data_IF_074599661645
#
_entry.id   IF_074599661645
#
_cell.length_a   1.000
_cell.length_b   1.000
_cell.length_c   1.000
_cell.angle_alpha   90.00
_cell.angle_beta   90.00
_cell.angle_gamma   90.00
#
_symmetry.space_group_name_H-M   'P 1'
#
loop_
_entity.id
_entity.type
_entity.pdbx_description
1 polymer ?
#
# COMPACT_ATOMS: atom_id res chain seq x y z
N UNK A 1 -25.96 -14.08 -11.09
CA UNK A 1 -25.60 -13.04 -10.68
C UNK A 1 -23.75 -13.03 -10.35
N UNK A 2 -22.92 -12.20 -11.18
CA UNK A 2 -21.55 -12.57 -10.87
C UNK A 2 -21.34 -11.05 -10.26
N UNK A 3 -20.84 -12.06 -9.25
CA UNK A 3 -20.40 -11.23 -7.67
C UNK A 3 -18.70 -10.98 -8.08
N UNK A 4 -18.63 -9.55 -8.26
CA UNK A 4 -17.31 -8.61 -8.67
C UNK A 4 -16.52 -8.11 -7.59
N UNK A 5 -15.53 -8.72 -6.83
CA UNK A 5 -14.81 -7.92 -5.84
C UNK A 5 -14.62 -5.94 -6.04
N UNK A 6 -14.83 -4.92 -5.89
CA UNK A 6 -14.64 -3.88 -6.39
C UNK A 6 -14.74 -3.13 -4.96
N UNK A 7 -13.74 -2.22 -5.21
CA UNK A 7 -14.24 -0.74 -4.14
C UNK A 7 -15.68 -0.40 -3.87
N UNK A 8 -16.43 -0.51 -4.82
CA UNK A 8 -18.05 0.22 -4.77
C UNK A 8 -18.74 -0.99 -3.97
N UNK A 9 -18.53 -2.07 -4.49
CA UNK A 9 -19.83 -3.11 -4.11
C UNK A 9 -19.41 -3.93 -2.25
N UNK A 10 -17.74 -4.07 -2.36
CA UNK A 10 -17.45 -4.86 -1.27
C UNK A 10 -15.71 -4.62 -0.77
N UNK A 11 -15.83 -3.24 -0.98
CA UNK A 11 -14.68 -2.23 -0.26
C UNK A 11 -14.00 -3.37 0.68
N UNK A 12 -12.78 -3.38 1.04
CA UNK A 12 -11.85 -4.44 1.57
C UNK A 12 -11.92 -5.59 1.20
N UNK A 13 -12.69 -6.32 0.57
CA UNK A 13 -12.63 -7.64 -0.31
C UNK A 13 -11.92 -8.13 -1.27
N UNK A 14 -11.05 -8.69 -1.05
CA UNK A 14 -9.90 -8.30 -2.63
C UNK A 14 -10.11 -7.91 -3.50
N UNK A 15 -9.70 -6.22 -2.94
CA UNK A 15 -10.12 -4.88 -3.96
C UNK A 15 -9.13 -5.19 -4.94
N UNK A 16 -8.82 -5.57 -5.93
CA UNK A 16 -7.27 -5.70 -6.91
C UNK A 16 -7.18 -4.40 -7.59
N UNK A 17 -5.73 -3.63 -8.04
CA UNK A 17 -5.51 -2.54 -8.18
C UNK A 17 -4.14 -3.08 -9.54
N UNK A 18 -4.73 -2.79 -10.46
CA UNK A 18 -3.03 -3.23 -11.20
C UNK A 18 -2.39 -2.06 -11.32
N UNK A 19 -1.39 -1.94 -11.19
CA UNK A 19 -0.27 -0.62 -11.41
C UNK A 19 0.35 -0.96 -12.35
N UNK A 20 1.39 0.17 -13.25
CA UNK A 20 2.17 -0.62 -14.45
C UNK A 20 2.95 -1.60 -14.43
N UNK A 21 3.68 -1.63 -13.02
CA UNK A 21 4.47 -2.87 -13.05
C UNK A 21 3.99 -3.86 -11.92
N UNK A 22 3.34 -3.95 -11.38
CA UNK A 22 2.81 -5.32 -10.38
C UNK A 22 1.49 -5.05 -9.94
N UNK A 23 0.91 -5.68 -9.28
CA UNK A 23 -0.93 -5.59 -8.44
C UNK A 23 -0.85 -5.18 -6.67
N UNK A 24 -1.79 -4.75 -6.69
CA UNK A 24 -2.29 -4.58 -4.93
C UNK A 24 -3.43 -4.94 -5.12
N UNK A 25 -3.46 -5.55 -3.92
CA UNK A 25 -4.73 -6.10 -3.16
C UNK A 25 -4.67 -5.70 -2.08
N UNK A 26 -6.15 -5.15 -1.63
CA UNK A 26 -6.71 -4.27 -0.60
C UNK A 26 -8.04 -5.51 0.14
N UNK A 27 -7.37 -5.93 1.48
CA UNK A 27 -8.21 -6.38 2.04
C UNK A 27 -8.26 -6.24 3.58
N UNK A 28 -9.50 -6.79 4.14
CA UNK A 28 -9.71 -6.60 5.23
C UNK A 28 -9.28 -7.64 6.16
N UNK A 29 -8.64 -8.92 5.97
CA UNK A 29 -8.25 -10.23 6.83
C UNK A 29 -7.09 -9.43 8.02
N UNK A 30 -7.98 -9.93 9.24
CA UNK A 30 -6.71 -9.25 9.91
C UNK A 30 -7.14 -10.90 11.72
N UNK A 31 -7.43 -11.71 10.89
CA UNK A 31 -7.22 -13.03 12.04
C UNK A 31 -6.63 -14.50 11.21
N UNK A 32 -6.40 -15.01 11.54
CA UNK A 32 -5.67 -17.04 11.14
C UNK A 32 -6.79 -16.98 9.81
N UNK A 33 -8.18 -17.42 10.14
CA UNK A 33 -8.64 -17.57 9.08
C UNK A 33 -9.05 -16.70 7.68
N UNK A 34 -8.56 -15.62 7.90
CA UNK A 34 -8.85 -14.45 7.10
C UNK A 34 -7.39 -14.77 6.18
N UNK A 35 -6.08 -14.82 6.69
CA UNK A 35 -5.28 -15.07 6.64
C UNK A 35 -4.69 -16.20 5.98
N UNK A 36 -5.11 -17.26 5.95
CA UNK A 36 -5.52 -18.54 5.79
C UNK A 36 -6.34 -18.76 4.15
N UNK A 37 -7.20 -17.99 3.86
CA UNK A 37 -8.42 -17.70 2.54
C UNK A 37 -7.02 -16.65 1.88
N UNK A 38 -6.68 -15.87 2.28
CA UNK A 38 -5.48 -14.90 1.72
C UNK A 38 -4.76 -15.97 0.99
N UNK A 39 -3.63 -16.72 1.72
CA UNK A 39 -2.95 -17.94 1.49
C UNK A 39 -3.61 -18.62 0.32
N UNK A 40 -4.40 -19.47 0.38
CA UNK A 40 -5.22 -19.96 -0.81
C UNK A 40 -5.13 -19.21 -1.87
N UNK A 41 -5.61 -18.15 -1.68
CA UNK A 41 -5.60 -17.17 -2.82
C UNK A 41 -3.97 -16.93 -3.54
N UNK A 42 -2.88 -16.41 -3.13
CA UNK A 42 -1.76 -16.38 -3.38
C UNK A 42 -0.99 -17.52 -4.11
N UNK A 43 -1.67 -18.80 -2.82
CA UNK A 43 -1.16 -20.09 -4.07
C UNK A 43 -1.50 -20.25 -5.54
N UNK A 44 -2.55 -19.66 -5.85
CA UNK A 44 -2.82 -19.33 -7.34
C UNK A 44 -2.31 -18.38 -7.91
N UNK A 45 -1.29 -17.42 -7.36
CA UNK A 45 -0.82 -16.36 -8.01
C UNK A 45 0.36 -16.80 -8.43
N UNK A 46 0.85 -16.55 -10.09
CA UNK A 46 2.32 -16.43 -10.66
C UNK A 46 3.10 -16.42 -9.54
N UNK A 47 4.18 -17.51 -9.75
CA UNK A 47 5.69 -17.48 -8.85
C UNK A 47 6.28 -15.95 -8.97
N UNK A 48 5.48 -14.56 -8.45
CA UNK A 48 6.57 -13.65 -8.49
C UNK A 48 6.28 -13.18 -6.76
N UNK A 49 7.12 -11.94 -6.87
CA UNK A 49 7.07 -11.21 -5.30
C UNK A 49 5.90 -11.26 -4.36
N UNK A 50 5.75 -11.66 -3.58
CA UNK A 50 5.00 -11.21 -2.48
C UNK A 50 4.89 -10.37 -1.19
N UNK A 51 4.10 -9.06 -1.46
CA UNK A 51 4.69 -8.74 -0.14
C UNK A 51 3.38 -8.00 0.55
N UNK A 52 3.13 -8.32 2.08
CA UNK A 52 2.35 -8.05 2.33
C UNK A 52 2.18 -7.32 3.72
N UNK A 53 1.19 -6.22 3.48
CA UNK A 53 1.63 -5.36 4.73
C UNK A 53 0.72 -5.22 5.47
N UNK A 54 0.77 -6.08 7.11
CA UNK A 54 0.25 -6.48 8.12
C UNK A 54 0.08 -5.86 9.18
N UNK A 55 -0.86 -5.72 10.33
CA UNK A 55 -0.89 -5.75 11.80
C UNK A 55 -1.63 -6.81 12.49
N UNK A 56 -1.45 -6.95 13.75
CA UNK A 56 -1.57 -7.58 14.68
C UNK A 56 -2.92 -6.88 15.95
N UNK A 57 -4.10 -7.14 15.98
CA UNK A 57 -5.14 -7.08 16.69
C UNK A 57 -4.83 -7.22 18.81
N UNK A 58 -5.12 -6.04 19.15
CA UNK A 58 -4.33 -6.01 20.71
C UNK A 58 -4.89 -7.04 21.36
N UNK A 59 -6.61 -7.00 21.19
CA UNK A 59 -6.89 -8.10 22.53
C UNK A 59 -6.89 -9.35 21.80
N UNK A 60 -6.00 -9.91 21.17
CA UNK A 60 -6.18 -11.36 20.58
C UNK A 60 -4.93 -11.82 21.80
N UNK A 61 -4.96 -13.26 21.80
CA UNK A 61 -4.28 -14.00 22.54
C UNK A 61 -2.50 -13.97 21.55
N UNK A 62 -1.41 -14.23 22.95
CA UNK A 62 -0.30 -14.09 22.11
C UNK A 62 0.04 -15.49 20.84
N UNK A 63 -0.67 -16.73 21.13
CA UNK A 63 -0.23 -17.55 20.34
C UNK A 63 -1.18 -17.72 19.08
N UNK A 64 -2.02 -16.62 18.68
CA UNK A 64 -3.25 -16.27 17.90
C UNK A 64 -2.41 -15.02 17.19
N UNK A 65 -1.47 -14.06 17.81
CA UNK A 65 -1.01 -12.72 16.73
C UNK A 65 0.41 -13.89 16.20
N UNK A 66 1.17 -14.51 17.22
CA UNK A 66 2.37 -15.28 16.30
C UNK A 66 1.86 -16.37 15.45
N UNK A 67 0.92 -17.14 15.47
CA UNK A 67 0.01 -17.63 14.00
C UNK A 67 -0.31 -17.08 13.09
N UNK A 68 -0.64 -15.73 12.93
CA UNK A 68 -0.63 -14.64 12.08
C UNK A 68 1.21 -14.27 11.64
N UNK A 69 1.98 -13.81 12.58
CA UNK A 69 3.29 -13.91 12.31
C UNK A 69 3.50 -15.34 11.14
N UNK A 70 3.13 -16.72 11.54
CA UNK A 70 3.43 -17.72 10.99
C UNK A 70 3.16 -17.90 9.50
N UNK A 71 1.83 -16.96 9.74
CA UNK A 71 0.64 -17.36 8.44
C UNK A 71 1.50 -16.27 7.27
N UNK A 72 1.80 -15.38 7.65
CA UNK A 72 2.31 -14.18 7.19
C UNK A 72 3.82 -14.40 6.39
N UNK A 73 4.60 -15.39 7.09
CA UNK A 73 5.77 -15.67 6.69
C UNK A 73 5.70 -16.62 5.94
N UNK A 74 4.46 -17.80 5.48
CA UNK A 74 4.70 -18.01 4.52
C UNK A 74 3.51 -17.80 3.07
N UNK A 75 3.04 -16.72 3.73
CA UNK A 75 2.59 -15.92 2.16
C UNK A 75 3.56 -14.95 1.70
N UNK A 76 4.80 -14.57 2.15
CA UNK A 76 5.19 -13.85 1.40
C UNK A 76 6.41 -13.58 1.92
N UNK A 77 7.19 -12.82 0.56
CA UNK A 77 8.45 -12.66 0.91
C UNK A 77 9.28 -11.50 1.88
N UNK A 78 8.14 -10.67 1.97
CA UNK A 78 8.81 -9.05 2.76
C UNK A 78 7.56 -8.96 3.17
N UNK A 79 7.66 -9.13 4.61
CA UNK A 79 6.66 -8.53 5.44
C UNK A 79 6.58 -6.75 6.27
N UNK A 80 5.03 -6.02 5.73
CA UNK A 80 5.64 -4.65 6.36
C UNK A 80 4.57 -4.40 7.53
N UNK A 81 5.14 -4.47 8.68
CA UNK A 81 4.06 -4.58 9.74
C UNK A 81 3.96 -3.01 9.99
N UNK A 82 2.43 -2.52 10.27
CA UNK A 82 2.34 -1.71 10.79
C UNK A 82 1.65 -2.24 11.71
N UNK A 83 1.03 -0.89 12.60
CA UNK A 83 -0.01 -0.55 13.91
C UNK A 83 -1.78 -0.38 13.36
N UNK A 84 -2.03 -0.97 14.44
CA UNK A 84 -3.80 -1.18 14.63
C UNK A 84 -3.84 0.45 15.11
N UNK A 85 -5.24 1.28 15.08
CA UNK A 85 -5.21 2.26 15.48
C UNK A 85 -5.91 2.10 17.08
N UNK A 86 -6.50 0.50 17.08
CA UNK A 86 -6.93 0.36 18.46
C UNK A 86 -6.27 -0.92 19.46
N UNK A 87 -5.18 -0.52 20.03
CA UNK A 87 -4.25 -1.52 20.51
C UNK A 87 -4.99 -2.46 21.84
N UNK A 88 -6.55 -2.02 22.16
CA UNK A 88 -7.10 -2.90 23.18
C UNK A 88 -5.96 -3.27 24.55
N UNK A 89 -5.68 -2.55 24.98
CA UNK A 89 -4.95 -2.41 26.45
C UNK A 89 -3.70 -2.99 25.97
N UNK A 90 -2.87 -3.68 24.78
CA UNK A 90 -2.03 -4.21 24.92
C UNK A 90 -0.68 -3.31 23.91
N UNK A 91 0.79 -3.07 24.65
CA UNK A 91 0.99 -2.04 23.98
C UNK A 91 1.75 -2.87 22.16
N UNK A 92 2.36 -1.74 21.50
CA UNK A 92 2.43 -1.82 19.59
C UNK A 92 3.49 -2.53 19.95
N UNK A 93 4.65 -2.14 20.82
CA UNK A 93 5.82 -3.16 20.71
C UNK A 93 5.80 -4.81 21.41
N UNK A 94 4.84 -5.20 21.90
CA UNK A 94 4.32 -6.41 22.22
C UNK A 94 3.53 -6.95 20.87
N UNK A 95 2.58 -6.56 20.68
CA UNK A 95 2.59 -6.94 19.46
C UNK A 95 3.00 -7.15 18.11
N UNK A 96 4.35 -6.21 18.24
CA UNK A 96 5.18 -6.49 16.86
C UNK A 96 6.03 -7.07 17.32
N UNK A 97 6.72 -7.61 18.75
CA UNK A 97 7.71 -8.52 18.99
C UNK A 97 6.58 -9.72 18.89
N UNK A 98 5.50 -10.05 19.17
CA UNK A 98 4.81 -11.62 18.55
C UNK A 98 4.48 -11.97 17.17
N UNK A 99 4.19 -10.63 16.30
CA UNK A 99 4.54 -10.90 14.89
C UNK A 99 5.51 -11.06 14.53
N UNK A 100 6.81 -10.58 14.93
CA UNK A 100 8.36 -10.94 14.26
C UNK A 100 8.31 -12.47 14.77
N UNK A 101 8.35 -12.78 15.92
CA UNK A 101 8.40 -14.05 16.50
C UNK A 101 7.73 -15.22 15.95
N UNK A 102 6.84 -15.02 15.43
CA UNK A 102 6.07 -15.61 14.62
C UNK A 102 6.72 -16.06 13.09
N UNK A 103 6.28 -14.75 12.14
CA UNK A 103 7.52 -14.80 11.35
C UNK A 103 8.81 -15.72 11.46
N UNK A 104 9.96 -15.03 12.53
CA UNK A 104 10.77 -15.65 12.50
C UNK A 104 11.22 -17.37 12.55
N UNK A 105 10.52 -17.67 13.60
CA UNK A 105 10.00 -19.22 13.39
C UNK A 105 9.96 -20.33 12.33
N UNK A 106 9.68 -19.30 11.17
CA UNK A 106 9.10 -20.07 9.99
C UNK A 106 9.78 -19.77 8.85
N UNK A 107 10.54 -18.35 9.32
CA UNK A 107 11.54 -17.38 8.00
C UNK A 107 12.18 -16.73 8.75
N UNK A 108 13.50 -17.28 9.30
CA UNK A 108 14.18 -16.95 9.97
C UNK A 108 14.94 -15.06 9.43
N UNK A 109 15.23 -15.33 7.95
CA UNK A 109 15.99 -15.00 7.62
C UNK A 109 15.10 -13.74 6.61
N UNK A 110 13.78 -13.71 6.73
CA UNK A 110 12.89 -13.02 5.81
C UNK A 110 12.96 -11.54 6.26
N UNK A 111 12.74 -10.50 5.09
CA UNK A 111 12.50 -8.92 5.41
C UNK A 111 11.56 -8.89 6.05
N UNK A 112 11.88 -7.97 7.14
CA UNK A 112 10.72 -7.66 7.99
C UNK A 112 10.85 -6.00 8.84
N UNK A 113 9.78 -5.03 7.98
CA UNK A 113 9.93 -3.69 8.33
C UNK A 113 8.75 -3.01 8.98
N UNK A 114 9.21 -2.47 9.84
CA UNK A 114 8.65 -1.77 10.77
C UNK A 114 7.75 -0.72 10.44
N UNK A 115 6.59 -0.27 9.99
CA UNK A 115 5.79 1.51 10.05
C UNK A 115 4.69 1.30 10.70
N UNK A 116 4.75 2.29 11.85
CA UNK A 116 3.80 2.35 12.71
C UNK A 116 2.70 2.56 12.09
N UNK A 117 2.82 3.96 11.28
CA UNK A 117 1.63 4.79 10.49
C UNK A 117 0.98 3.59 9.25
N UNK A 118 -0.28 3.70 8.96
CA UNK A 118 -0.67 2.72 7.74
C UNK A 118 -0.40 3.16 6.57
N UNK A 119 -0.86 5.00 6.63
CA UNK A 119 -0.43 5.57 5.29
C UNK A 119 1.51 5.48 4.51
N UNK A 120 2.41 5.29 5.76
CA UNK A 120 3.55 5.20 5.58
C UNK A 120 3.92 3.55 4.90
N UNK A 121 3.55 2.57 5.59
CA UNK A 121 3.45 1.84 5.17
C UNK A 121 3.33 1.16 4.09
N UNK A 122 1.50 2.02 3.58
CA UNK A 122 0.89 1.67 2.12
C UNK A 122 2.23 2.44 1.26
N UNK A 123 2.18 3.63 1.30
CA UNK A 123 3.17 4.01 0.51
C UNK A 123 5.01 3.56 0.41
N UNK A 124 5.24 3.47 1.72
CA UNK A 124 6.64 2.04 1.16
C UNK A 124 6.34 1.12 0.02
N UNK A 125 5.33 -0.02 0.56
CA UNK A 125 4.64 -1.23 0.01
C UNK A 125 4.90 -0.78 -1.63
N UNK A 126 4.11 0.21 -2.28
CA UNK A 126 3.57 0.73 -3.34
C UNK A 126 4.80 1.01 -3.79
N UNK A 127 5.82 2.27 -3.14
CA UNK A 127 7.04 2.91 -3.73
C UNK A 127 8.52 2.01 -3.69
N UNK A 128 8.44 0.79 -3.32
CA UNK A 128 9.36 -0.05 -3.03
C UNK A 128 9.18 -1.53 -3.93
N UNK A 129 7.72 -1.91 -4.54
CA UNK A 129 7.80 -2.77 -5.03
C UNK A 129 8.42 -3.11 -6.45
N UNK A 130 8.81 -4.36 -6.50
CA UNK A 130 9.45 -4.77 -7.36
C UNK A 130 8.77 -5.20 -8.95
N UNK A 131 9.55 -5.03 -10.30
CA UNK A 131 8.38 -4.99 -11.39
C UNK A 131 8.07 -6.46 -10.81
N UNK A 132 6.86 -6.62 -11.05
CA UNK A 132 5.70 -7.96 -11.33
C UNK A 132 5.44 -8.28 -9.59
N UNK A 133 5.83 -7.71 -8.99
CA UNK A 133 5.57 -8.15 -7.43
C UNK A 133 3.57 -8.32 -7.24
N UNK A 134 3.29 -9.12 -6.18
CA UNK A 134 1.82 -8.89 -5.61
C UNK A 134 1.76 -8.30 -4.37
N UNK A 135 1.45 -7.14 -4.55
CA UNK A 135 1.57 -6.68 -3.11
C UNK A 135 -0.35 -6.47 -2.26
N UNK A 136 0.02 -7.26 -0.75
CA UNK A 136 -1.36 -7.59 -0.24
C UNK A 136 -1.05 -6.54 1.80
N UNK A 137 -2.51 -5.29 1.30
CA UNK A 137 -2.93 -4.47 2.23
C UNK A 137 -3.62 -5.03 2.75
N UNK A 138 -3.59 -5.64 4.24
CA UNK A 138 -4.43 -5.95 5.48
C UNK A 138 -4.67 -4.55 6.39
N UNK A 139 -5.46 -4.03 5.89
CA UNK A 139 -6.00 -2.54 6.19
C UNK A 139 -7.14 -2.84 7.40
N UNK A 140 -7.62 -2.44 8.65
CA UNK A 140 -8.57 -2.25 9.45
C UNK A 140 -9.44 -1.15 8.99
N UNK A 141 -8.77 0.02 8.55
CA UNK A 141 -9.30 1.03 7.94
C UNK A 141 -9.34 1.08 6.68
N UNK A 142 -10.60 0.14 6.07
CA UNK A 142 -10.33 0.07 5.06
C UNK A 142 -10.59 1.40 3.77
N UNK A 143 -11.42 2.24 3.78
CA UNK A 143 -12.14 3.90 2.97
C UNK A 143 -10.41 4.84 3.05
N UNK A 144 -9.98 4.75 4.43
CA UNK A 144 -7.96 5.22 3.88
C UNK A 144 -7.57 4.91 3.07
N UNK A 145 -7.48 3.37 3.06
CA UNK A 145 -6.45 2.82 2.26
C UNK A 145 -6.67 2.73 1.07
N UNK A 146 -8.28 2.54 0.84
CA UNK A 146 -8.65 2.89 -1.20
C UNK A 146 -8.68 4.13 -1.13
N UNK A 147 -8.96 4.96 -0.46
CA UNK A 147 -8.31 6.28 -0.85
C UNK A 147 -6.57 6.78 -1.30
N UNK A 148 -6.20 6.26 -0.39
CA UNK A 148 -4.58 6.25 -1.08
C UNK A 148 -3.81 5.25 -1.90
N UNK A 149 -4.39 4.16 -1.94
CA UNK A 149 -4.41 3.54 -3.68
C UNK A 149 -5.10 4.10 -4.09
N UNK A 150 -6.13 4.41 -4.76
CA UNK A 150 -6.70 5.03 -5.77
C UNK A 150 -5.70 6.18 -6.28
N UNK A 151 -5.20 7.34 -5.01
CA UNK A 151 -4.83 8.03 -5.44
C UNK A 151 -3.32 8.01 -6.17
N UNK A 152 -2.19 6.91 -5.39
CA UNK A 152 -1.73 6.13 -5.98
C UNK A 152 -1.35 6.01 -7.22
N UNK A 153 -2.26 4.95 -7.65
CA UNK A 153 -3.10 4.66 -9.29
C UNK A 153 -2.71 5.50 -10.36
N UNK A 154 -4.00 6.25 -9.73
CA UNK A 154 -3.75 7.53 -10.10
C UNK A 154 -2.68 8.48 -10.52
N UNK A 155 -1.68 8.54 -9.61
CA UNK A 155 -0.47 9.42 -10.21
C UNK A 155 0.59 7.99 -10.70
N UNK A 156 -0.11 6.49 -10.78
CA UNK A 156 1.27 5.50 -11.77
C UNK A 156 0.78 6.10 -12.84
N UNK A 157 -0.57 6.01 -13.32
CA UNK A 157 -0.91 6.21 -14.68
C UNK A 157 -0.91 7.29 -15.26
N UNK A 158 -0.51 8.41 -14.62
CA UNK A 158 0.15 9.55 -15.54
C UNK A 158 1.21 9.74 -16.56
N UNK A 159 1.27 9.68 -17.33
CA UNK A 159 1.97 9.97 -18.41
C UNK A 159 2.84 11.38 -18.51
N UNK A 160 4.02 11.54 -18.11
CA UNK A 160 4.36 12.96 -18.30
C UNK A 160 3.96 13.61 -19.86
N UNK A 161 3.44 13.93 -19.74
CA UNK A 161 2.82 15.24 -20.77
C UNK A 161 4.13 16.50 -21.04
N UNK A 162 4.77 15.68 -22.50
CA UNK A 162 5.89 17.22 -22.67
C UNK A 162 4.73 18.11 -23.32
N UNK A 163 5.05 19.04 -23.21
CA UNK A 163 4.88 20.62 -23.91
C UNK A 163 4.61 20.58 -25.33
N UNK A 164 5.31 19.36 -25.76
CA UNK A 164 5.60 18.84 -27.03
C UNK A 164 4.80 17.92 -27.75
N UNK A 165 3.86 16.99 -26.79
CA UNK A 165 2.83 16.26 -26.72
C UNK A 165 1.47 17.39 -27.52
N UNK A 166 1.55 18.06 -27.17
CA UNK A 166 0.48 18.63 -27.40
C UNK A 166 0.08 19.29 -28.81
N UNK A 167 -0.52 18.67 -29.76
CA UNK A 167 -0.79 19.35 -31.07
C UNK A 167 -1.60 20.72 -30.78
N UNK A 168 -0.79 21.44 -31.93
CA UNK A 168 -1.48 22.69 -31.44
C UNK A 168 -1.42 24.31 -30.63
N UNK A 169 -0.10 23.55 -29.76
CA UNK A 169 0.83 24.57 -29.23
C UNK A 169 1.08 26.16 -29.99
N UNK A 170 -0.20 26.59 -30.70
CA UNK A 170 -0.36 28.05 -31.01
C UNK A 170 1.19 28.93 -30.14
N UNK A 171 2.68 29.27 -30.86
CA UNK A 171 3.46 30.09 -30.33
C UNK A 171 2.85 31.44 -30.07
N UNK A 172 2.35 32.01 -29.06
CA UNK A 172 1.67 33.15 -28.78
C UNK A 172 0.62 32.82 -27.85
N UNK A 173 1.97 33.64 -26.25
CA UNK A 173 1.49 34.18 -25.26
C UNK A 173 3.06 34.52 -24.16
N UNK A 174 3.85 34.62 -24.87
CA UNK A 174 4.99 35.13 -24.42
C UNK A 174 4.96 36.71 -24.22
N UNK A 175 3.25 37.07 -24.11
CA UNK A 175 3.72 39.11 -23.50
C UNK A 175 4.96 38.88 -22.78
N UNK A 176 5.74 39.79 -23.61
CA UNK A 176 7.05 40.18 -22.90
C UNK A 176 6.66 41.25 -21.66
N UNK A 177 6.79 40.86 -20.31
CA UNK A 177 6.78 41.89 -19.45
C UNK A 177 8.13 42.74 -19.81
N UNK A 178 8.33 43.53 -20.34
CA UNK A 178 9.59 44.51 -20.88
C UNK A 178 9.01 45.77 -19.96
N UNK A 179 9.48 45.99 -18.56
CA UNK A 179 9.72 47.20 -17.92
C UNK A 179 9.59 48.80 -19.01
N UNK A 180 8.56 49.34 -18.36
CA UNK A 180 8.85 50.53 -18.76
C UNK A 180 9.57 51.68 -17.25
N UNK A 181 10.81 51.62 -17.80
CA UNK A 181 11.27 52.62 -17.17
C UNK A 181 10.66 54.09 -17.32
N UNK A 182 10.37 55.42 -16.31
CA UNK A 182 9.88 55.89 -15.97
C UNK A 182 11.59 57.05 -15.94
N UNK A 183 11.66 57.96 -16.94
CA UNK A 183 12.91 58.65 -17.58
C UNK A 183 11.61 60.23 -16.99
N UNK A 184 11.82 60.76 -16.03
CA UNK A 184 12.12 62.70 -16.32
C UNK A 184 11.07 63.51 -16.54
N UNK A 185 10.41 64.23 -15.74
CA UNK A 185 10.32 65.66 -15.56
C UNK A 185 9.87 65.97 -14.42
N UNK A 186 10.79 66.87 -13.65
CA UNK A 186 10.70 68.27 -14.07
C UNK A 186 12.02 68.99 -13.20
N UNK A 187 12.55 70.17 -13.49
CA UNK A 187 13.00 71.47 -12.77
C UNK A 187 13.24 72.10 -11.84
#
# INVERSE_FOLDING_TARGET
ATFVPSPAQTPGRMNLFQFKHFQVVVDYAHNPHGFEALGRFLDKVPDTPKIGVIAGVGDRRDEDTMNLGRLSARMFDEVIIRQDRNLRGRSDDDIIALLISGIREVAPDMKVTVMKKEEEAIRHAIGTAPKGAFVVLCSDVVPDALELVLKLKEHDEQVPFSPEDIPNRTRELVVENTNVEETTHDL
#
